data_IF_901371930240
#
_entry.id   IF_901371930240
#
_cell.length_a   1.000
_cell.length_b   1.000
_cell.length_c   1.000
_cell.angle_alpha   90.00
_cell.angle_beta   90.00
_cell.angle_gamma   90.00
#
_symmetry.space_group_name_H-M   'P 1'
#
loop_
_entity.id
_entity.type
_entity.pdbx_description
1 polymer ?
#
# COMPACT_ATOMS: atom_id res chain seq x y z
N UNK A 1 9.57 9.86 -6.81
CA UNK A 1 9.37 8.18 -6.89
C UNK A 1 10.25 7.58 -6.10
N UNK A 2 9.30 6.57 -5.76
CA UNK A 2 10.03 5.83 -4.59
C UNK A 2 10.72 4.53 -5.35
N UNK A 3 11.88 4.60 -4.59
CA UNK A 3 12.88 3.18 -5.62
C UNK A 3 12.28 1.55 -5.00
N UNK A 4 11.83 0.82 -5.68
CA UNK A 4 11.94 -0.70 -5.10
C UNK A 4 12.35 -1.12 -4.19
N UNK A 5 13.70 -0.92 -4.12
CA UNK A 5 14.37 -1.52 -3.40
C UNK A 5 15.18 -0.75 -2.19
N UNK A 6 14.06 0.22 -1.98
CA UNK A 6 14.04 1.62 -0.52
C UNK A 6 12.79 1.16 -0.36
N UNK A 7 11.61 0.07 -0.60
CA UNK A 7 10.40 0.00 -0.40
C UNK A 7 10.54 -1.55 0.75
N UNK A 8 9.82 -1.19 1.86
CA UNK A 8 9.42 -2.77 2.45
C UNK A 8 8.04 -3.40 2.05
N UNK A 9 7.83 -4.76 1.98
CA UNK A 9 6.90 -5.14 1.57
C UNK A 9 6.57 -6.12 2.79
N UNK A 10 4.67 -6.52 2.71
CA UNK A 10 4.34 -7.52 3.10
C UNK A 10 4.24 -8.63 2.10
N UNK A 11 3.19 -9.62 3.26
CA UNK A 11 2.93 -10.91 3.01
C UNK A 11 1.70 -10.50 1.48
N UNK A 12 0.84 -9.77 2.57
CA UNK A 12 -0.37 -9.57 1.57
C UNK A 12 -0.02 -8.45 0.43
N UNK A 13 1.22 -8.38 0.05
CA UNK A 13 1.63 -7.97 -1.33
C UNK A 13 1.37 -5.88 -1.16
N UNK A 14 1.28 -5.24 0.36
CA UNK A 14 1.02 -3.84 -0.06
C UNK A 14 2.80 -3.34 0.31
N UNK A 15 3.36 -2.50 -0.42
CA UNK A 15 4.30 -1.62 0.17
C UNK A 15 5.01 -0.73 0.83
N UNK A 16 5.76 -0.08 1.55
CA UNK A 16 5.55 0.72 2.84
C UNK A 16 7.05 1.71 2.32
N UNK A 17 6.95 2.47 2.17
CA UNK A 17 7.80 3.67 1.90
C UNK A 17 8.06 4.40 3.30
N UNK A 18 9.03 4.12 3.72
CA UNK A 18 9.73 4.58 5.43
C UNK A 18 10.03 6.48 4.93
N UNK A 19 9.13 7.09 4.68
CA UNK A 19 9.18 8.57 4.95
C UNK A 19 10.25 9.54 5.93
N UNK A 20 9.93 8.95 7.11
CA UNK A 20 10.50 9.75 8.39
C UNK A 20 9.89 8.65 9.50
N UNK A 21 10.74 8.83 10.99
CA UNK A 21 11.01 7.74 11.54
C UNK A 21 9.08 7.62 12.24
N UNK A 22 8.48 8.77 12.05
CA UNK A 22 6.73 8.54 12.86
C UNK A 22 6.15 8.58 11.70
N UNK A 23 6.61 8.38 10.26
CA UNK A 23 5.39 8.88 9.03
C UNK A 23 6.01 7.49 7.57
N UNK A 24 4.65 6.81 7.51
CA UNK A 24 5.00 5.99 6.24
C UNK A 24 4.07 6.33 5.00
N UNK A 25 4.54 5.86 3.75
CA UNK A 25 3.94 5.85 2.82
C UNK A 25 3.41 4.33 2.71
N UNK A 26 1.69 4.15 2.41
CA UNK A 26 1.63 2.28 1.22
C UNK A 26 1.14 2.29 0.40
N UNK A 27 1.02 1.51 -0.33
CA UNK A 27 0.29 1.08 -1.73
C UNK A 27 0.39 0.19 -1.80
N UNK A 28 0.21 -0.75 -2.97
CA UNK A 28 -0.01 -2.14 -3.56
C UNK A 28 1.20 -1.99 -4.60
N UNK A 29 2.19 -3.39 -4.28
CA UNK A 29 2.95 -3.87 -5.37
C UNK A 29 2.34 -4.37 -7.01
N UNK A 30 2.79 -4.07 -7.68
CA UNK A 30 2.97 -4.58 -8.59
C UNK A 30 2.44 -6.14 -9.34
N UNK A 31 3.27 -7.18 -8.20
CA UNK A 31 2.45 -8.07 -8.24
C UNK A 31 0.99 -8.24 -7.72
N UNK A 32 0.38 -7.49 -6.67
CA UNK A 32 -0.41 -7.11 -6.10
C UNK A 32 -1.89 -7.03 -7.70
N UNK A 33 -1.61 -5.88 -7.97
CA UNK A 33 -2.17 -5.57 -9.31
C UNK A 33 -2.25 -5.92 -10.52
N UNK A 34 -1.20 -6.87 -10.36
CA UNK A 34 -0.82 -7.82 -11.61
C UNK A 34 -1.70 -8.86 -11.46
N UNK A 35 -2.07 -9.58 -10.48
CA UNK A 35 -3.15 -10.62 -9.69
C UNK A 35 -4.69 -10.15 -9.53
N UNK A 36 -5.01 -8.82 -9.81
CA UNK A 36 -6.43 -7.96 -9.70
C UNK A 36 -6.51 -7.85 -11.10
N UNK A 37 -5.82 -7.46 -12.01
CA UNK A 37 -5.97 -6.83 -13.29
C UNK A 37 -6.28 -5.49 -13.09
N UNK A 38 -6.59 -4.88 -14.43
CA UNK A 38 -7.21 -3.18 -14.48
C UNK A 38 -8.12 -3.36 -13.46
N UNK A 39 -7.44 -2.41 -12.96
CA UNK A 39 -8.05 -1.87 -11.35
C UNK A 39 -9.03 -0.57 -12.00
N UNK A 40 -10.53 -0.63 -11.38
CA UNK A 40 -11.35 0.33 -11.86
C UNK A 40 -11.78 1.24 -10.64
N UNK A 41 -12.00 0.70 -9.39
CA UNK A 41 -12.60 1.42 -8.23
C UNK A 41 -11.14 1.36 -7.55
N UNK A 42 -11.26 2.21 -6.55
CA UNK A 42 -10.22 2.36 -5.29
C UNK A 42 -11.35 3.07 -3.98
N UNK A 43 -11.84 2.19 -3.67
CA UNK A 43 -12.81 2.42 -1.89
C UNK A 43 -11.22 3.54 -1.17
N UNK A 44 -10.96 4.73 -0.74
CA UNK A 44 -10.11 4.96 -0.15
C UNK A 44 -10.97 5.16 1.49
N UNK A 45 -10.00 5.13 2.61
CA UNK A 45 -10.14 5.67 3.56
C UNK A 45 -10.30 7.26 3.93
N UNK A 46 -11.16 8.06 5.54
CA UNK A 46 -11.28 9.11 5.56
C UNK A 46 -9.64 9.81 5.93
N UNK A 47 -10.13 10.80 6.02
CA UNK A 47 -8.69 11.48 6.45
C UNK A 47 -8.59 11.65 7.97
N UNK A 48 -8.04 11.14 9.15
CA UNK A 48 -7.83 11.31 10.16
C UNK A 48 -8.31 10.22 10.64
N UNK A 49 -9.06 9.28 9.72
CA UNK A 49 -8.72 7.24 10.67
C UNK A 49 -7.83 6.75 11.08
N UNK A 50 -8.37 5.79 12.10
CA UNK A 50 -7.03 4.96 12.46
C UNK A 50 -7.35 3.77 11.73
N UNK A 51 -5.94 3.67 11.09
CA UNK A 51 -5.43 2.62 10.53
C UNK A 51 -4.74 1.81 11.60
N UNK A 52 -5.08 0.31 11.58
CA UNK A 52 -4.68 -0.80 12.64
C UNK A 52 -4.20 -1.87 11.94
N UNK A 53 -2.82 -2.01 12.32
CA UNK A 53 -1.95 -3.63 11.89
C UNK A 53 -2.93 -4.49 11.97
N UNK A 54 -3.04 -4.82 10.28
CA UNK A 54 -3.54 -6.26 9.66
C UNK A 54 -5.24 -6.00 9.48
N UNK A 55 -5.72 -4.96 9.72
CA UNK A 55 -7.39 -4.41 10.05
C UNK A 55 -7.59 -3.85 8.26
N UNK A 56 -8.62 -3.90 7.49
CA UNK A 56 -8.45 -3.82 5.88
C UNK A 56 -8.91 -2.07 6.10
N UNK A 57 -8.06 -1.35 5.61
CA UNK A 57 -8.35 0.36 5.21
C UNK A 57 -9.00 0.94 3.83
N UNK A 58 -8.85 0.46 3.36
CA UNK A 58 -8.72 0.35 1.67
C UNK A 58 -9.16 -1.01 1.15
N UNK A 59 -10.39 -0.72 -0.17
CA UNK A 59 -10.50 -1.76 -1.09
C UNK A 59 -10.32 -1.25 -2.14
N UNK A 60 -9.41 -2.20 -3.17
CA UNK A 60 -9.47 -2.15 -4.81
C UNK A 60 -9.88 -3.00 -5.39
N UNK A 61 -10.71 -2.47 -6.91
CA UNK A 61 -11.79 -3.75 -7.36
C UNK A 61 -11.41 -3.34 -8.48
N UNK A 62 -11.45 -4.26 -8.95
CA UNK A 62 -10.54 -4.78 -10.82
C UNK A 62 -11.84 -4.95 -11.76
N UNK A 63 -11.57 -4.90 -12.89
CA UNK A 63 -12.79 -6.01 -13.84
C UNK A 63 -13.04 -7.73 -13.66
N UNK A 64 -12.16 -8.05 -12.55
CA UNK A 64 -11.84 -9.12 -12.56
C UNK A 64 -12.48 -9.77 -10.63
N UNK A 65 -11.98 -8.72 -10.10
CA UNK A 65 -11.80 -9.38 -8.56
C UNK A 65 -12.23 -8.17 -7.98
N UNK A 66 -12.40 -7.99 -6.44
CA UNK A 66 -11.77 -7.20 -5.54
C UNK A 66 -11.48 -7.63 -4.46
N UNK A 67 -10.09 -6.98 -3.43
CA UNK A 67 -9.41 -7.25 -2.59
C UNK A 67 -9.27 -5.92 -1.40
N UNK A 68 -9.41 -6.31 -0.65
CA UNK A 68 -9.08 -5.47 0.71
C UNK A 68 -7.72 -4.90 0.69
N UNK A 69 -6.89 -3.59 1.07
CA UNK A 69 -6.24 -3.72 1.54
C UNK A 69 -5.59 -3.29 2.83
N UNK A 70 -4.49 -3.93 3.57
CA UNK A 70 -4.29 -3.83 4.99
C UNK A 70 -3.30 -3.36 5.20
N UNK A 71 -3.87 -3.06 6.91
CA UNK A 71 -2.95 -1.90 7.52
C UNK A 71 -1.63 -2.20 7.85
N UNK A 72 -0.38 -2.35 7.34
CA UNK A 72 0.88 -3.18 7.80
C UNK A 72 1.52 -2.16 9.35
N UNK A 73 0.61 -0.99 9.79
CA UNK A 73 1.15 -0.92 10.99
C UNK A 73 -0.26 0.07 12.04
N UNK A 74 -0.20 0.03 13.17
CA UNK A 74 -1.11 0.82 14.06
C UNK A 74 -0.76 2.42 13.63
N UNK A 75 -1.82 3.53 13.41
CA UNK A 75 -1.48 5.18 13.07
C UNK A 75 -2.67 5.60 12.68
N UNK A 76 -2.32 6.69 12.40
CA UNK A 76 -3.07 7.84 12.02
C UNK A 76 -3.16 7.88 10.50
N UNK A 77 -4.08 8.01 9.66
CA UNK A 77 -3.73 8.47 8.21
C UNK A 77 -4.09 10.04 8.32
N UNK A 78 -2.20 10.54 7.35
CA UNK A 78 -2.26 12.00 7.59
C UNK A 78 -2.55 12.47 6.41
N UNK A 79 -1.97 11.75 5.02
CA UNK A 79 -2.85 12.22 3.74
C UNK A 79 -3.66 10.57 3.04
N UNK A 80 -4.18 10.95 2.08
CA UNK A 80 -5.40 9.94 1.28
C UNK A 80 -4.47 10.48 -0.70
N UNK A 81 -4.27 9.49 -1.01
CA UNK A 81 -4.17 10.19 -2.84
C UNK A 81 -5.73 10.07 -3.29
N UNK A 82 -6.71 11.31 -3.27
CA UNK A 82 -7.61 11.32 -3.98
C UNK A 82 -7.84 11.60 -5.30
N UNK A 83 -6.70 10.99 -6.06
CA UNK A 83 -6.46 10.87 -7.44
C UNK A 83 -6.84 9.97 -7.89
N UNK A 84 -6.99 8.90 -7.24
CA UNK A 84 -7.12 7.57 -7.72
C UNK A 84 -8.78 7.37 -7.61
N UNK A 85 -9.88 8.29 -6.66
CA UNK A 85 -10.96 8.24 -7.28
C UNK A 85 -11.43 8.50 -8.79
N UNK A 86 -10.32 9.21 -9.90
CA UNK A 86 -10.45 9.94 -10.77
C UNK A 86 -9.87 8.71 -11.50
N UNK A 87 -8.97 8.71 -11.46
CA UNK A 87 -7.59 7.81 -11.64
C UNK A 87 -6.95 6.70 -10.96
N UNK A 88 -7.82 5.76 -11.18
CA UNK A 88 -7.59 4.74 -10.72
C UNK A 88 -6.25 3.61 -11.27
N UNK A 89 -6.90 3.73 -12.57
CA UNK A 89 -5.37 2.62 -13.40
C UNK A 89 -3.67 3.12 -12.70
N UNK A 90 -3.89 4.19 -12.32
CA UNK A 90 -2.54 4.37 -11.45
C UNK A 90 -1.85 3.29 -10.70
N UNK A 91 -2.59 2.70 -10.10
CA UNK A 91 -2.36 1.65 -9.16
C UNK A 91 -1.79 0.62 -10.06
N UNK A 92 -2.11 0.12 -11.73
CA UNK A 92 -1.68 -0.94 -12.81
C UNK A 92 -0.31 -0.24 -13.10
N UNK A 93 -0.72 2.00 -13.17
CA UNK A 93 0.57 1.88 -14.28
C UNK A 93 2.00 2.69 -13.52
N UNK A 94 1.62 2.81 -12.30
CA UNK A 94 2.86 3.21 -11.48
C UNK A 94 2.28 3.09 -9.84
N UNK A 95 2.75 1.75 -9.69
CA UNK A 95 2.32 1.62 -8.33
C UNK A 95 3.12 2.24 -7.19
N UNK A 96 3.96 2.05 -7.53
CA UNK A 96 5.50 2.49 -6.52
C UNK A 96 5.52 4.01 -6.56
N UNK A 97 4.75 4.82 -7.51
CA UNK A 97 5.14 5.92 -7.82
C UNK A 97 3.66 6.88 -7.50
N UNK A 98 2.75 7.12 -8.58
CA UNK A 98 1.44 7.44 -8.59
C UNK A 98 0.44 6.46 -7.94
N UNK A 99 0.83 5.72 -8.24
CA UNK A 99 -0.07 4.32 -7.45
C UNK A 99 -0.13 4.49 -5.76
N UNK A 100 0.24 5.52 -4.71
CA UNK A 100 0.36 5.39 -3.04
C UNK A 100 -1.12 5.27 -2.89
N UNK A 101 -1.48 5.00 -1.99
CA UNK A 101 -2.83 4.89 -1.29
C UNK A 101 -2.89 6.16 -0.41
N UNK A 102 -2.59 6.08 1.03
CA UNK A 102 -1.92 6.82 2.20
C UNK A 102 -1.16 7.29 2.75
N UNK A 103 -0.60 7.92 3.26
CA UNK A 103 0.48 8.28 4.39
C UNK A 103 -0.01 8.41 5.96
N UNK A 104 0.33 7.82 6.75
CA UNK A 104 0.04 6.91 7.77
C UNK A 104 1.09 7.87 9.32
N UNK A 105 0.63 8.50 10.19
CA UNK A 105 1.45 8.47 11.21
C UNK A 105 1.65 7.78 12.06
N UNK A 106 2.55 7.01 12.37
CA UNK A 106 2.63 5.45 13.20
C UNK A 106 2.38 5.73 14.55
N UNK A 107 1.28 5.33 15.34
CA UNK A 107 1.15 5.00 16.84
C UNK A 107 2.67 4.40 17.36
N UNK A 108 3.30 5.02 17.88
CA UNK A 108 4.32 4.17 18.48
C UNK A 108 5.86 3.96 17.51
N UNK A 109 6.41 2.72 17.77
CA UNK A 109 7.81 2.65 17.25
C UNK A 109 7.21 1.99 16.04
N UNK A 110 8.04 2.49 14.55
CA UNK A 110 7.85 1.23 13.58
C UNK A 110 8.61 0.03 13.71
N UNK A 111 7.77 -0.63 13.72
CA UNK A 111 8.39 -2.11 14.11
C UNK A 111 8.15 -2.82 12.55
N UNK A 112 9.67 -3.01 11.88
CA UNK A 112 9.75 -3.13 10.35
C UNK A 112 10.07 -4.95 10.32
N UNK A 113 9.95 -5.54 11.65
CA UNK A 113 10.98 -7.04 11.60
C UNK A 113 9.89 -7.48 10.65
N UNK A 114 9.07 -8.20 10.36
CA UNK A 114 8.11 -8.56 9.75
C UNK A 114 7.91 -8.18 8.15
N UNK A 115 8.35 -7.19 8.26
CA UNK A 115 8.27 -6.53 6.53
C UNK A 115 9.31 -6.87 5.74
N UNK A 116 9.30 -7.44 4.54
CA UNK A 116 10.25 -7.56 3.18
C UNK A 116 11.07 -6.59 2.74
N UNK A 117 12.49 -7.03 2.42
CA UNK A 117 12.83 -5.97 1.33
C UNK A 117 12.06 -6.40 -0.22
N UNK A 118 12.85 -5.53 -0.68
CA UNK A 118 12.88 -5.59 -2.03
C UNK A 118 12.91 -6.93 -2.67
N UNK A 119 14.18 -7.43 -2.49
CA UNK A 119 15.10 -8.81 -3.09
C UNK A 119 14.15 -9.96 -1.93
N UNK A 120 14.00 -10.31 -0.99
CA UNK A 120 12.99 -11.29 -0.27
C UNK A 120 11.65 -11.14 -0.55
N UNK A 121 10.91 -9.81 -1.36
CA UNK A 121 9.63 -10.12 -1.83
C UNK A 121 10.02 -10.59 -2.90
N UNK A 122 10.50 -10.54 -3.75
CA UNK A 122 11.11 -10.92 -5.65
C UNK A 122 11.15 -12.16 -5.08
N UNK A 123 11.75 -12.62 -4.36
CA UNK A 123 12.17 -14.18 -4.19
C UNK A 123 10.68 -14.80 -3.96
N UNK A 124 9.58 -14.51 -2.47
CA UNK A 124 8.60 -15.17 -2.25
C UNK A 124 7.33 -14.77 -3.32
N UNK A 125 6.74 -14.05 -4.28
CA UNK A 125 6.52 -13.90 -5.29
C UNK A 125 7.15 -14.94 -6.59
N UNK A 126 8.14 -15.47 -6.38
CA UNK A 126 8.89 -16.20 -7.65
C UNK A 126 8.41 -17.53 -7.22
N UNK A 127 8.25 -18.00 -6.14
CA UNK A 127 7.53 -19.55 -5.97
C UNK A 127 6.32 -19.61 -5.92
#
# INVERSE_FOLDING_TARGET
MAEKEKLYFTNEHEWIEVISEDYVRIGISDYAVEQLGDVVFVELPALNDTMKKEEGFATVESVKSSSDIYGPVEGTITKINDSLEDEPEKLNDSPFSAGWIVEVQVSGMLDTKEWMDAKAYDEFVSE
#
